data_IF_245376227522
#
_entry.id   IF_245376227522
#
_cell.length_a   1.000
_cell.length_b   1.000
_cell.length_c   1.000
_cell.angle_alpha   90.00
_cell.angle_beta   90.00
_cell.angle_gamma   90.00
#
_symmetry.space_group_name_H-M   'P 1'
#
loop_
_entity.id
_entity.type
_entity.pdbx_description
1 polymer ?
#
# COMPACT_ATOMS: atom_id res chain seq x y z
N UNK A 1 -2.19 43.65 -23.88
CA UNK A 1 -1.91 42.44 -22.53
C UNK A 1 -1.46 41.46 -23.30
N UNK A 2 -1.93 40.63 -23.60
CA UNK A 2 -1.59 39.47 -24.41
C UNK A 2 -0.79 39.25 -25.27
N UNK A 3 0.04 40.36 -26.12
CA UNK A 3 1.16 40.14 -26.63
C UNK A 3 2.51 40.33 -26.59
N UNK A 4 2.15 41.39 -25.08
CA UNK A 4 3.57 40.90 -24.12
C UNK A 4 3.75 39.80 -23.54
N UNK A 5 2.74 39.22 -22.62
CA UNK A 5 3.16 37.62 -22.22
C UNK A 5 3.56 36.63 -23.40
N UNK A 6 3.77 37.04 -24.72
CA UNK A 6 3.82 36.27 -25.91
C UNK A 6 5.47 36.64 -25.92
N UNK A 7 6.16 38.00 -25.65
CA UNK A 7 7.20 38.17 -25.38
C UNK A 7 8.21 37.87 -24.52
N UNK A 8 7.69 37.60 -23.25
CA UNK A 8 7.74 37.29 -21.91
C UNK A 8 7.70 35.89 -22.40
N UNK A 9 7.02 34.65 -23.09
CA UNK A 9 7.11 33.32 -22.84
C UNK A 9 8.19 33.19 -23.94
N UNK A 10 8.40 33.77 -25.18
CA UNK A 10 9.62 33.64 -25.70
C UNK A 10 10.66 34.29 -25.29
N UNK A 11 10.93 34.99 -24.64
CA UNK A 11 11.94 35.28 -23.52
C UNK A 11 12.40 33.95 -23.17
N UNK A 12 11.50 33.68 -21.95
CA UNK A 12 11.59 32.00 -21.38
C UNK A 12 12.41 31.13 -22.10
N UNK A 13 12.06 31.07 -23.38
CA UNK A 13 12.19 29.95 -24.27
C UNK A 13 10.79 28.93 -24.86
N UNK A 14 10.02 29.35 -24.50
CA UNK A 14 9.26 28.67 -24.59
C UNK A 14 8.52 29.24 -26.29
N UNK A 15 8.62 27.70 -27.68
CA UNK A 15 8.24 27.61 -28.65
C UNK A 15 7.17 27.88 -28.84
N UNK A 16 6.50 29.12 -29.28
CA UNK A 16 4.87 29.35 -29.77
C UNK A 16 4.52 28.97 -30.98
N UNK A 17 3.99 27.99 -31.64
CA UNK A 17 3.61 27.92 -33.08
C UNK A 17 1.90 28.65 -32.94
N UNK A 18 2.19 29.05 -34.20
CA UNK A 18 1.32 29.87 -35.07
C UNK A 18 0.50 28.78 -35.62
N UNK A 19 -0.58 28.83 -35.63
CA UNK A 19 -1.81 28.31 -36.55
C UNK A 19 -3.47 28.34 -35.85
N UNK A 20 -4.30 28.18 -37.60
CA UNK A 20 -5.60 28.13 -37.17
C UNK A 20 -6.18 26.75 -36.57
N UNK A 21 -7.43 27.77 -35.61
CA UNK A 21 -8.16 26.84 -34.95
C UNK A 21 -9.12 26.18 -35.89
N UNK A 22 -9.03 24.48 -36.03
CA UNK A 22 -10.00 24.40 -36.58
C UNK A 22 -11.41 24.34 -35.93
N UNK A 23 -12.26 24.89 -36.45
CA UNK A 23 -13.84 25.27 -36.06
C UNK A 23 -14.62 26.52 -35.51
N UNK A 24 -13.44 27.40 -35.49
CA UNK A 24 -13.76 28.63 -34.87
C UNK A 24 -12.57 30.04 -35.32
N UNK A 25 -13.25 30.41 -36.79
CA UNK A 25 -12.81 32.11 -36.81
C UNK A 25 -11.48 32.23 -37.86
N UNK A 26 -11.63 33.37 -38.39
CA UNK A 26 -9.96 33.63 -38.89
C UNK A 26 -8.88 34.12 -38.90
N UNK A 27 -8.77 33.69 -37.60
CA UNK A 27 -7.88 34.36 -36.70
C UNK A 27 -6.81 33.67 -36.52
N UNK A 28 -5.47 33.68 -36.67
CA UNK A 28 -4.43 32.88 -36.31
C UNK A 28 -4.34 32.90 -34.84
N UNK A 29 -4.05 31.77 -34.36
CA UNK A 29 -3.72 31.57 -32.80
C UNK A 29 -2.57 30.97 -32.64
N UNK A 30 -2.04 30.93 -31.03
CA UNK A 30 -0.98 30.64 -30.98
C UNK A 30 -1.04 29.54 -29.85
N UNK A 31 -0.06 28.09 -30.09
CA UNK A 31 -0.59 26.76 -29.29
C UNK A 31 1.11 26.89 -28.91
N UNK A 32 1.12 26.40 -27.82
CA UNK A 32 2.04 25.29 -27.31
C UNK A 32 2.33 24.08 -28.13
N UNK A 33 3.28 23.35 -28.46
CA UNK A 33 3.36 22.60 -28.95
C UNK A 33 3.31 21.23 -27.88
N UNK A 34 2.52 20.56 -27.58
CA UNK A 34 2.16 19.49 -26.49
C UNK A 34 3.48 18.69 -26.00
N UNK A 35 4.01 17.94 -27.75
CA UNK A 35 5.29 17.39 -27.86
C UNK A 35 6.71 17.84 -27.13
N UNK A 36 6.60 18.92 -27.11
CA UNK A 36 8.00 19.91 -26.63
C UNK A 36 8.11 19.96 -24.89
N UNK A 37 6.89 19.79 -24.57
CA UNK A 37 6.62 19.84 -22.79
C UNK A 37 6.35 18.28 -22.48
N UNK A 38 5.85 17.50 -23.09
CA UNK A 38 5.26 16.27 -22.64
C UNK A 38 6.78 15.85 -22.12
N UNK A 39 6.87 15.54 -20.96
CA UNK A 39 7.72 14.65 -20.37
C UNK A 39 8.01 13.31 -20.59
N UNK A 40 9.17 12.93 -21.44
CA UNK A 40 9.27 11.45 -21.95
C UNK A 40 8.53 10.42 -20.90
N UNK A 41 8.68 9.06 -21.24
CA UNK A 41 7.99 7.75 -20.78
C UNK A 41 8.55 7.80 -19.06
N UNK A 42 8.26 7.75 -17.81
CA UNK A 42 8.87 7.71 -16.76
C UNK A 42 8.75 6.34 -16.52
N UNK A 43 10.01 5.73 -16.68
CA UNK A 43 10.61 4.14 -16.21
C UNK A 43 10.72 4.32 -15.07
N UNK A 44 9.96 4.33 -13.82
CA UNK A 44 10.52 3.49 -12.60
C UNK A 44 11.73 2.57 -12.45
N UNK A 45 12.83 3.02 -11.91
CA UNK A 45 14.17 1.61 -11.31
C UNK A 45 13.55 1.40 -9.88
N UNK A 46 13.90 -0.07 -9.90
CA UNK A 46 13.50 -0.01 -8.42
C UNK A 46 14.29 0.41 -7.29
N UNK A 47 14.63 1.05 -7.41
CA UNK A 47 15.25 2.05 -6.14
C UNK A 47 14.17 3.63 -6.44
N UNK A 48 14.54 3.93 -7.53
CA UNK A 48 13.70 5.39 -7.53
C UNK A 48 11.76 4.67 -7.06
N UNK A 49 11.75 2.89 -7.10
CA UNK A 49 10.06 3.07 -6.19
C UNK A 49 10.41 3.16 -5.05
N UNK A 50 11.48 2.45 -4.42
CA UNK A 50 11.79 2.75 -2.82
C UNK A 50 11.83 4.02 -2.16
N UNK A 51 12.54 4.97 -3.15
CA UNK A 51 12.38 6.41 -2.41
C UNK A 51 10.97 6.54 -2.57
N UNK A 52 10.43 6.72 -3.58
CA UNK A 52 8.56 6.99 -3.98
C UNK A 52 8.09 6.57 -2.43
N UNK A 53 7.88 5.27 -2.21
CA UNK A 53 7.68 4.20 -1.06
C UNK A 53 8.18 4.78 0.28
N UNK A 54 9.43 5.16 0.26
CA UNK A 54 9.79 6.41 1.79
C UNK A 54 9.35 7.05 1.88
N UNK A 55 9.21 8.03 0.76
CA UNK A 55 8.23 9.76 0.75
C UNK A 55 6.74 9.16 1.33
N UNK A 56 6.40 8.10 0.83
CA UNK A 56 4.88 7.87 1.44
C UNK A 56 4.71 7.14 2.73
N UNK A 57 6.19 6.94 3.17
CA UNK A 57 5.70 6.31 4.48
C UNK A 57 6.52 7.08 5.96
N UNK A 58 7.13 7.43 5.27
CA UNK A 58 7.97 8.54 6.46
C UNK A 58 7.58 9.47 6.97
N UNK A 59 6.82 10.58 6.06
CA UNK A 59 6.69 12.33 6.13
C UNK A 59 4.81 11.37 6.77
N UNK A 60 4.78 12.30 8.00
CA UNK A 60 3.81 12.10 8.70
C UNK A 60 2.45 12.73 7.77
N UNK A 61 2.24 13.54 7.43
CA UNK A 61 1.42 13.98 6.74
C UNK A 61 0.68 12.53 5.23
N UNK A 62 1.65 12.26 4.68
CA UNK A 62 2.18 11.01 3.41
C UNK A 62 1.75 9.68 4.02
N UNK A 63 2.13 9.60 5.46
CA UNK A 63 1.44 8.49 6.11
C UNK A 63 0.08 8.35 6.64
N UNK A 64 -0.43 9.43 7.05
CA UNK A 64 -1.98 9.73 7.63
C UNK A 64 -2.95 9.35 6.12
N UNK A 65 -2.40 9.31 4.55
CA UNK A 65 -2.99 9.05 3.30
C UNK A 65 -2.95 7.60 3.15
N UNK A 66 -1.96 7.05 3.37
CA UNK A 66 -1.43 5.96 2.84
C UNK A 66 -1.30 4.59 4.29
N UNK A 67 -1.28 4.96 5.15
CA UNK A 67 -1.51 3.90 6.14
C UNK A 67 -2.91 2.92 6.13
N UNK A 68 -3.88 3.56 5.81
CA UNK A 68 -5.11 2.45 5.38
C UNK A 68 -4.54 1.12 4.57
N UNK A 69 -3.60 1.24 3.49
CA UNK A 69 -3.40 0.33 2.68
C UNK A 69 -3.33 -1.07 3.67
N UNK A 70 -2.23 -0.53 5.06
CA UNK A 70 -1.51 -1.32 6.07
C UNK A 70 -1.99 -1.70 6.63
N UNK A 71 -3.25 -0.91 7.18
CA UNK A 71 -4.56 -1.32 7.80
C UNK A 71 -5.10 -2.47 7.24
N UNK A 72 -5.64 -2.33 6.21
CA UNK A 72 -5.95 -3.21 5.18
C UNK A 72 -5.62 -4.41 5.37
N UNK A 73 -4.30 -4.79 4.62
CA UNK A 73 -3.38 -6.00 4.89
C UNK A 73 -3.30 -6.11 6.22
N UNK A 74 -3.18 -5.69 7.45
CA UNK A 74 -3.41 -5.84 8.78
C UNK A 74 -4.30 -6.77 9.38
N UNK A 75 -5.54 -6.27 9.12
CA UNK A 75 -7.16 -7.11 9.44
C UNK A 75 -7.09 -8.04 8.08
N UNK A 76 -6.98 -8.22 6.86
CA UNK A 76 -6.93 -9.22 6.09
C UNK A 76 -5.80 -10.49 6.56
N UNK A 77 -5.08 -9.72 7.10
CA UNK A 77 -3.85 -11.13 7.50
C UNK A 77 -4.97 -11.88 8.58
N UNK A 78 -5.35 -11.01 10.12
CA UNK A 78 -6.09 -11.43 11.38
C UNK A 78 -7.55 -12.78 10.47
N UNK A 79 -7.82 -11.98 9.04
CA UNK A 79 -9.43 -12.85 8.59
C UNK A 79 -8.68 -13.82 8.03
N UNK A 80 -7.68 -14.04 7.10
CA UNK A 80 -7.07 -15.28 6.15
C UNK A 80 -6.44 -15.85 7.39
N UNK A 81 -6.03 -16.03 8.08
CA UNK A 81 -5.04 -16.84 9.10
C UNK A 81 -6.28 -17.48 9.95
N UNK A 82 -7.18 -16.53 10.25
CA UNK A 82 -8.47 -17.22 11.06
C UNK A 82 -9.15 -18.04 10.08
N UNK A 83 -9.60 -18.24 8.89
CA UNK A 83 -10.01 -19.00 8.42
C UNK A 83 -9.44 -20.14 7.81
N UNK A 84 -7.84 -19.90 7.45
CA UNK A 84 -6.94 -20.93 7.57
C UNK A 84 -7.11 -22.28 8.76
N UNK A 85 -7.36 -21.45 10.09
CA UNK A 85 -7.20 -22.15 11.48
C UNK A 85 -8.37 -22.49 11.45
N UNK A 86 -9.50 -22.45 10.75
CA UNK A 86 -10.81 -23.15 10.96
C UNK A 86 -11.95 -22.41 12.20
N UNK A 87 -11.36 -21.06 11.78
CA UNK A 87 -12.38 -20.23 12.84
C UNK A 87 -13.05 -19.76 11.44
N UNK A 88 -13.93 -19.47 12.09
CA UNK A 88 -15.16 -18.66 11.48
C UNK A 88 -15.30 -16.91 11.50
N UNK A 89 -14.93 -16.24 10.35
CA UNK A 89 -14.81 -15.07 9.71
C UNK A 89 -16.20 -14.28 10.22
N UNK A 90 -16.84 -13.24 10.99
CA UNK A 90 -18.14 -12.71 10.80
C UNK A 90 -18.06 -11.41 10.08
N UNK A 91 -16.93 -10.72 10.26
CA UNK A 91 -16.77 -9.25 9.80
C UNK A 91 -15.70 -8.94 10.12
N UNK A 92 -15.44 -8.03 9.00
CA UNK A 92 -13.72 -7.12 9.20
C UNK A 92 -14.82 -5.66 9.06
N UNK A 93 -14.33 -4.52 10.17
CA UNK A 93 -14.76 -3.72 10.34
C UNK A 93 -13.19 -2.17 10.27
N UNK A 94 -13.34 -1.41 9.55
CA UNK A 94 -12.25 -0.29 8.75
C UNK A 94 -12.73 1.21 9.59
N UNK A 95 -12.02 1.66 10.11
CA UNK A 95 -11.89 2.77 10.40
C UNK A 95 -10.81 4.15 10.11
N UNK A 96 -11.92 5.41 9.84
CA UNK A 96 -10.68 6.61 9.24
C UNK A 96 -9.64 6.68 9.85
N UNK A 97 -9.86 6.38 11.45
CA UNK A 97 -8.65 6.65 12.27
C UNK A 97 -7.21 5.95 11.87
N UNK A 98 -7.44 5.07 10.81
CA UNK A 98 -7.21 3.19 10.74
C UNK A 98 -6.43 2.82 11.66
N UNK A 99 -8.19 2.63 12.83
CA UNK A 99 -7.79 1.38 13.68
C UNK A 99 -8.81 0.04 12.29
N UNK A 100 -8.48 -1.20 12.65
CA UNK A 100 -9.46 -2.04 12.16
C UNK A 100 -9.73 -3.14 13.66
N UNK A 101 -10.80 -3.68 13.09
CA UNK A 101 -11.37 -4.70 13.89
C UNK A 101 -11.97 -6.03 13.34
N UNK A 102 -11.04 -6.75 13.35
CA UNK A 102 -11.51 -8.51 12.62
C UNK A 102 -12.16 -9.46 13.69
N UNK A 103 -13.57 -9.58 13.47
CA UNK A 103 -14.27 -10.52 14.34
C UNK A 103 -13.83 -11.58 13.81
N UNK A 104 -14.11 -12.82 14.46
CA UNK A 104 -13.88 -14.37 14.57
C UNK A 104 -14.53 -14.90 15.46
N UNK A 105 -15.49 -16.26 15.00
CA UNK A 105 -16.20 -16.97 15.77
C UNK A 105 -14.89 -18.26 15.92
N UNK A 106 -14.91 -18.96 17.15
CA UNK A 106 -14.13 -20.09 17.00
C UNK A 106 -13.64 -20.65 18.59
N UNK A 107 -12.84 -21.46 18.86
CA UNK A 107 -12.37 -21.70 20.35
C UNK A 107 -11.35 -19.89 21.08
N UNK A 108 -11.64 -19.67 22.09
CA UNK A 108 -11.12 -18.44 22.44
C UNK A 108 -9.84 -18.44 22.20
N UNK A 109 -9.31 -19.89 22.91
CA UNK A 109 -7.92 -19.82 23.46
C UNK A 109 -7.30 -20.96 21.86
N UNK A 110 -5.56 -21.62 22.33
CA UNK A 110 -5.10 -22.24 21.19
C UNK A 110 -4.50 -22.10 19.70
N UNK A 111 -3.68 -22.48 19.54
CA UNK A 111 -3.02 -22.30 17.97
C UNK A 111 -3.90 -21.51 16.95
N UNK A 112 -4.64 -21.36 16.75
CA UNK A 112 -5.67 -20.92 16.37
C UNK A 112 -5.81 -19.51 16.23
N UNK A 113 -6.11 -19.62 17.41
CA UNK A 113 -6.27 -17.67 18.21
C UNK A 113 -4.72 -17.15 18.32
N UNK A 114 -3.41 -17.89 18.76
CA UNK A 114 -2.34 -17.12 18.41
C UNK A 114 -1.87 -17.19 17.08
N UNK A 115 -2.24 -17.98 16.24
CA UNK A 115 -1.66 -17.71 15.05
C UNK A 115 -2.69 -16.47 14.58
N UNK A 116 -3.51 -16.02 14.52
CA UNK A 116 -4.65 -15.62 14.38
C UNK A 116 -3.90 -13.71 14.86
N UNK A 117 -4.29 -13.52 16.12
CA UNK A 117 -3.25 -12.88 16.50
C UNK A 117 -1.77 -12.41 15.98
N UNK A 118 -0.98 -13.19 16.10
CA UNK A 118 0.09 -12.68 15.55
C UNK A 118 0.43 -12.55 13.78
N UNK A 119 -0.64 -12.69 13.19
CA UNK A 119 -1.26 -12.42 11.76
C UNK A 119 -0.86 -11.14 11.78
N UNK A 120 -1.75 -10.16 12.29
CA UNK A 120 -1.87 -8.63 12.28
C UNK A 120 -0.46 -7.89 11.59
N UNK A 121 0.62 -7.64 12.71
CA UNK A 121 1.44 -7.17 12.64
C UNK A 121 2.67 -7.74 11.83
N UNK A 122 2.07 -8.81 11.34
CA UNK A 122 3.01 -9.67 10.74
C UNK A 122 2.70 -9.85 8.54
N UNK A 123 1.29 -9.39 8.46
CA UNK A 123 0.62 -9.63 7.32
C UNK A 123 1.34 -8.53 6.30
N UNK A 124 1.60 -7.05 6.61
CA UNK A 124 1.83 -6.47 5.53
C UNK A 124 3.01 -6.78 4.94
N UNK A 125 4.13 -7.00 6.07
CA UNK A 125 5.28 -6.93 5.31
C UNK A 125 5.64 -8.31 5.07
N UNK A 126 5.28 -9.71 5.44
CA UNK A 126 4.89 -10.74 4.28
C UNK A 126 4.09 -11.15 3.38
N UNK A 127 3.41 -10.07 3.03
CA UNK A 127 2.60 -9.59 1.74
C UNK A 127 3.63 -8.94 0.48
N UNK A 128 4.35 -8.32 1.30
CA UNK A 128 5.64 -7.59 0.76
C UNK A 128 6.71 -8.26 0.27
N UNK A 129 7.09 -9.00 1.39
CA UNK A 129 7.56 -10.12 0.98
C UNK A 129 7.31 -11.14 -0.49
N UNK A 130 6.28 -11.50 -0.28
CA UNK A 130 6.10 -12.58 -1.19
C UNK A 130 5.63 -12.33 -2.59
N UNK A 131 4.94 -10.54 -2.45
CA UNK A 131 5.30 -9.80 -3.98
C UNK A 131 6.46 -9.09 -3.94
N UNK A 132 7.45 -9.38 -3.56
CA UNK A 132 9.23 -9.07 -3.94
C UNK A 132 9.52 -10.39 -4.67
N UNK A 133 9.21 -11.31 -4.11
CA UNK A 133 8.95 -12.75 -4.39
C UNK A 133 9.24 -12.57 -6.15
N UNK A 134 7.42 -12.59 -6.13
CA UNK A 134 6.28 -12.59 -7.66
C UNK A 134 7.40 -11.61 -8.42
N UNK A 135 7.67 -10.52 -8.21
CA UNK A 135 8.53 -9.32 -9.01
C UNK A 135 9.88 -10.02 -9.18
N UNK A 136 10.39 -10.92 -8.32
CA UNK A 136 12.22 -11.06 -8.64
C UNK A 136 11.93 -12.12 -9.90
N UNK A 137 10.52 -13.06 -10.10
CA UNK A 137 10.45 -13.88 -10.56
C UNK A 137 9.66 -13.49 -11.76
N UNK A 138 9.79 -12.35 -11.85
CA UNK A 138 8.60 -11.84 -13.34
C UNK A 138 7.25 -11.78 -13.41
N UNK A 139 6.31 -12.28 -12.72
CA UNK A 139 5.52 -12.51 -12.12
C UNK A 139 4.10 -11.18 -11.69
N UNK A 140 4.73 -10.26 -12.52
CA UNK A 140 3.86 -8.63 -12.05
C UNK A 140 1.82 -9.13 -12.37
N UNK A 141 1.61 -10.24 -13.10
CA UNK A 141 0.53 -9.48 -13.47
C UNK A 141 -0.49 -10.82 -12.37
N UNK A 142 0.68 -11.68 -12.00
CA UNK A 142 -0.06 -12.69 -10.84
C UNK A 142 -0.48 -11.65 -9.26
N UNK A 143 0.73 -10.72 -8.89
CA UNK A 143 0.71 -9.98 -8.18
C UNK A 143 -0.36 -9.03 -8.04
N UNK A 144 -0.67 -8.03 -9.07
CA UNK A 144 -1.82 -8.00 -9.40
C UNK A 144 -3.42 -8.38 -9.55
N UNK A 145 -3.22 -8.84 -10.06
CA UNK A 145 -4.29 -10.36 -9.55
C UNK A 145 -4.70 -10.85 -8.46
N UNK A 146 -3.37 -11.05 -7.93
CA UNK A 146 -3.67 -12.01 -6.61
C UNK A 146 -4.30 -11.06 -5.40
N UNK A 147 -3.74 -9.71 -5.57
CA UNK A 147 -3.89 -7.95 -4.91
C UNK A 147 -5.36 -7.98 -5.38
N UNK A 148 -5.88 -7.99 -6.49
CA UNK A 148 -7.43 -8.06 -6.88
C UNK A 148 -8.33 -8.82 -5.71
N UNK A 149 -7.71 -10.28 -6.05
CA UNK A 149 -8.49 -11.57 -5.31
C UNK A 149 -8.92 -11.75 -3.50
N UNK A 150 -7.67 -10.98 -3.07
CA UNK A 150 -7.19 -10.56 -1.85
C UNK A 150 -8.47 -9.80 -1.33
N UNK A 151 -8.37 -8.38 -1.97
CA UNK A 151 -9.25 -7.32 -1.72
C UNK A 151 -10.83 -7.74 -1.89
N UNK A 152 -11.04 -8.87 -3.52
CA UNK A 152 -12.53 -8.92 -3.51
C UNK A 152 -13.06 -9.58 -2.50
N UNK A 153 -12.08 -10.42 -1.72
CA UNK A 153 -12.34 -11.83 -0.64
C UNK A 153 -12.45 -10.82 0.52
N UNK A 154 -11.58 -9.93 1.02
CA UNK A 154 -11.99 -9.06 1.95
C UNK A 154 -13.46 -8.18 1.88
N UNK A 155 -13.79 -7.49 0.82
CA UNK A 155 -14.56 -6.91 0.48
C UNK A 155 -16.05 -7.87 0.71
N UNK A 156 -16.50 -8.68 0.59
CA UNK A 156 -16.99 -9.71 1.24
C UNK A 156 -17.50 -9.94 3.04
N UNK A 157 -16.10 -9.42 3.35
CA UNK A 157 -16.55 -9.60 4.77
C UNK A 157 -16.37 -8.65 5.03
N UNK A 158 -16.38 -7.39 4.76
CA UNK A 158 -16.25 -5.63 5.37
C UNK A 158 -17.63 -5.33 5.88
N UNK A 159 -17.68 -5.18 6.79
CA UNK A 159 -19.26 -4.72 7.67
C UNK A 159 -19.78 -2.96 7.93
N UNK A 160 -18.59 -2.53 7.42
CA UNK A 160 -19.43 -0.94 7.36
C UNK A 160 -19.00 -0.20 6.34
N UNK A 161 -19.13 0.89 6.12
CA UNK A 161 -19.09 2.12 4.89
C UNK A 161 -18.14 2.50 4.58
N UNK A 162 -17.42 2.80 5.23
CA UNK A 162 -15.56 3.29 5.35
C UNK A 162 -14.70 1.91 4.88
N UNK A 163 -15.14 0.86 4.96
CA UNK A 163 -14.25 -0.27 4.83
C UNK A 163 -14.43 -0.52 3.43
N UNK A 164 -15.62 -0.30 3.00
CA UNK A 164 -16.41 -0.52 1.74
C UNK A 164 -15.78 0.37 0.91
N UNK A 165 -15.83 1.54 0.76
CA UNK A 165 -15.04 2.94 -0.01
C UNK A 165 -13.46 2.28 0.04
N UNK A 166 -12.67 2.19 1.01
CA UNK A 166 -10.86 1.97 1.29
C UNK A 166 -10.81 0.61 0.15
N UNK A 167 -11.66 -0.02 0.34
CA UNK A 167 -11.60 -1.44 -0.38
C UNK A 167 -11.53 -1.28 -1.58
N UNK A 168 -13.05 -1.25 -1.93
CA UNK A 168 -13.19 -0.52 -3.18
C UNK A 168 -12.38 0.59 -4.26
N UNK A 169 -11.78 1.28 -3.47
CA UNK A 169 -10.99 2.26 -4.43
C UNK A 169 -10.01 1.41 -4.17
N UNK A 170 -9.05 1.12 -3.30
CA UNK A 170 -7.74 0.14 -3.71
C UNK A 170 -8.05 -1.29 -4.64
N UNK A 171 -9.05 -1.78 -4.73
CA UNK A 171 -9.30 -2.83 -5.81
C UNK A 171 -9.21 -2.06 -7.38
N UNK A 172 -10.04 -0.56 -7.55
CA UNK A 172 -10.56 -0.41 -8.27
C UNK A 172 -9.13 0.10 -9.16
N UNK A 173 -8.16 0.69 -8.17
CA UNK A 173 -6.85 1.20 -8.44
C UNK A 173 -6.04 -0.37 -9.16
N UNK A 174 -5.88 -1.22 -8.32
CA UNK A 174 -5.08 -2.51 -8.88
C UNK A 174 -5.93 -2.41 -10.35
N UNK A 175 -7.22 -3.14 -10.06
CA UNK A 175 -7.94 -3.43 -11.59
C UNK A 175 -7.64 -2.46 -12.84
N UNK A 176 -7.64 -0.92 -12.01
CA UNK A 176 -7.48 0.02 -13.67
C UNK A 176 -6.17 -0.03 -14.00
N UNK A 177 -5.50 -0.30 -12.91
CA UNK A 177 -3.43 -0.16 -13.47
C UNK A 177 -3.40 -1.63 -14.22
N UNK A 178 -4.19 -2.67 -13.65
CA UNK A 178 -3.90 -3.77 -14.77
C UNK A 178 -4.73 -3.88 -15.90
N UNK A 179 -5.38 -3.44 -16.02
CA UNK A 179 -6.18 -3.60 -16.99
C UNK A 179 -5.91 -2.20 -18.30
N UNK A 180 -5.65 -1.40 -17.85
CA UNK A 180 -5.78 0.27 -18.67
C UNK A 180 -4.07 0.72 -19.05
N UNK A 181 -3.39 -0.16 -18.66
CA UNK A 181 -2.03 0.84 -18.27
C UNK A 181 -1.00 -0.36 -18.96
N UNK A 182 0.10 0.09 -19.62
CA UNK A 182 1.39 -0.36 -20.62
C UNK A 182 1.75 -1.56 -19.05
N UNK A 183 2.89 -2.29 -19.94
CA UNK A 183 3.41 -2.75 -18.62
C UNK A 183 4.65 -2.47 -18.08
N UNK A 184 4.75 -1.58 -18.67
CA UNK A 184 5.91 -0.73 -17.92
C UNK A 184 5.23 0.01 -16.54
N UNK A 185 4.62 0.34 -16.58
CA UNK A 185 2.93 1.20 -15.48
C UNK A 185 2.46 0.26 -14.48
N UNK A 186 2.13 -0.48 -15.14
CA UNK A 186 2.11 -2.02 -14.25
C UNK A 186 3.11 -2.44 -13.38
N UNK A 187 4.41 -2.59 -13.66
CA UNK A 187 5.68 -2.84 -12.95
C UNK A 187 5.68 -1.80 -12.04
N UNK A 188 5.78 -0.07 -12.68
CA UNK A 188 6.42 0.55 -11.70
C UNK A 188 4.99 0.65 -10.75
N UNK A 189 3.91 0.63 -10.68
CA UNK A 189 2.92 0.41 -9.79
C UNK A 189 3.13 -0.59 -9.07
N UNK A 190 3.63 -1.89 -9.42
CA UNK A 190 3.64 -3.17 -8.42
C UNK A 190 5.32 -3.23 -7.68
N UNK A 191 6.31 -2.21 -8.03
CA UNK A 191 7.38 -2.37 -7.26
C UNK A 191 7.21 -1.71 -6.18
N UNK A 192 6.34 -0.27 -6.77
CA UNK A 192 5.87 0.85 -5.73
C UNK A 192 4.97 0.41 -4.22
N UNK A 193 3.86 -0.61 -4.46
CA UNK A 193 3.01 -1.18 -3.96
C UNK A 193 4.05 -2.43 -3.25
N UNK A 194 4.71 -2.95 -3.48
CA UNK A 194 5.70 -3.60 -2.60
C UNK A 194 6.41 -3.11 -1.64
N UNK A 195 7.33 -2.36 -2.62
CA UNK A 195 8.15 -1.39 -1.62
C UNK A 195 7.19 -0.56 -0.25
N UNK A 196 6.35 -0.61 -1.02
CA UNK A 196 4.94 0.58 0.59
C UNK A 196 4.42 -1.03 1.41
N UNK A 197 4.50 -2.04 1.10
CA UNK A 197 4.36 -2.57 2.30
C UNK A 197 5.39 -3.27 2.92
N UNK A 198 6.77 -3.26 2.36
CA UNK A 198 7.81 -3.85 3.09
C UNK A 198 8.04 -2.53 4.23
N UNK A 199 8.26 -1.23 3.28
CA UNK A 199 8.60 -0.16 4.28
C UNK A 199 7.09 0.12 5.66
N UNK A 200 6.00 0.33 4.98
CA UNK A 200 4.87 0.53 5.81
C UNK A 200 4.68 -0.53 6.72
N UNK A 201 5.11 -1.64 6.79
CA UNK A 201 4.58 -2.89 7.51
C UNK A 201 5.92 -2.68 9.03
N UNK A 202 6.75 -1.78 8.63
CA UNK A 202 7.83 -1.78 9.98
C UNK A 202 7.24 -0.61 10.76
N UNK A 203 6.83 0.66 10.30
CA UNK A 203 6.24 1.51 10.91
C UNK A 203 5.38 1.31 12.21
N UNK A 204 3.77 0.48 12.01
CA UNK A 204 2.98 0.07 13.03
C UNK A 204 4.01 -0.67 14.51
N UNK A 205 4.96 -1.50 13.97
CA UNK A 205 5.29 -2.06 15.10
C UNK A 205 6.28 -1.25 16.30
N UNK A 206 6.59 -0.02 15.40
CA UNK A 206 7.19 1.15 16.61
C UNK A 206 6.21 1.78 16.95
N UNK A 207 5.00 1.91 16.24
CA UNK A 207 4.07 2.82 16.58
C UNK A 207 3.14 1.77 18.25
N UNK A 208 3.24 0.62 18.26
CA UNK A 208 2.40 -0.06 18.93
C UNK A 208 3.07 -0.09 20.44
N UNK A 209 4.80 -0.53 20.02
CA UNK A 209 5.71 -0.21 21.11
C UNK A 209 5.92 1.42 21.69
N UNK A 210 6.17 2.41 21.25
CA UNK A 210 5.85 3.65 21.84
C UNK A 210 4.06 3.79 22.38
N UNK A 211 3.10 3.35 22.06
CA UNK A 211 1.79 3.60 22.83
C UNK A 211 2.10 2.35 24.13
N UNK A 212 2.21 1.49 24.12
CA UNK A 212 2.20 0.68 25.33
C UNK A 212 3.66 1.10 26.26
N UNK A 213 4.79 1.59 26.04
CA UNK A 213 5.20 2.18 27.41
C UNK A 213 4.57 3.42 27.53
N UNK A 214 3.93 4.29 26.83
CA UNK A 214 2.70 5.37 27.55
C UNK A 214 1.50 4.09 28.19
N UNK A 215 1.58 2.96 28.37
CA UNK A 215 0.24 2.41 28.81
C UNK A 215 -1.15 2.62 28.00
N UNK A 216 -1.14 2.94 27.13
CA UNK A 216 -2.07 3.45 25.79
C UNK A 216 -2.61 2.28 24.72
N UNK A 217 -1.98 0.96 25.06
CA UNK A 217 -2.92 -0.12 24.53
C UNK A 217 -2.94 -1.50 24.97
N UNK A 218 -3.94 -2.06 25.99
CA UNK A 218 -3.84 -2.63 26.40
C UNK A 218 -4.13 -4.38 26.35
N UNK A 219 -4.97 -3.84 24.92
CA UNK A 219 -5.80 -4.91 23.79
C UNK A 219 -5.09 -5.06 22.93
N UNK A 220 -3.88 -4.72 22.55
CA UNK A 220 -2.88 -5.02 21.25
C UNK A 220 -3.23 -6.52 20.82
N UNK A 221 -2.55 -7.02 19.80
CA UNK A 221 -2.26 -8.23 19.50
C UNK A 221 -1.24 -8.96 20.27
N UNK A 222 -0.22 -7.85 20.52
CA UNK A 222 0.97 -8.51 21.38
C UNK A 222 0.58 -8.82 22.77
N UNK A 223 -0.43 -8.53 23.75
CA UNK A 223 -0.91 -8.00 24.89
C UNK A 223 -1.74 -9.44 24.81
N UNK A 224 -2.74 -9.71 23.80
CA UNK A 224 -3.54 -10.86 23.69
C UNK A 224 -2.52 -12.32 23.68
N UNK A 225 -1.74 -11.99 22.69
CA UNK A 225 -0.36 -13.25 22.33
C UNK A 225 -0.14 -13.30 23.94
N UNK A 226 -0.08 -12.25 24.58
CA UNK A 226 0.64 -12.38 26.17
C UNK A 226 -0.66 -13.33 27.05
N UNK A 227 -1.32 -12.79 27.08
CA UNK A 227 -2.67 -13.77 27.78
C UNK A 227 -2.81 -14.81 27.38
N UNK A 228 -2.75 -15.05 26.40
CA UNK A 228 -2.93 -16.19 26.06
C UNK A 228 -1.93 -17.30 25.79
N UNK A 229 -0.54 -17.14 25.78
CA UNK A 229 0.66 -17.85 25.86
C UNK A 229 1.16 -17.71 27.31
N UNK A 230 0.91 -16.88 27.66
CA UNK A 230 2.15 -16.78 29.07
C UNK A 230 3.25 -15.84 28.42
N UNK A 231 3.78 -16.14 27.52
CA UNK A 231 4.80 -15.50 26.76
C UNK A 231 4.79 -14.00 27.27
N UNK A 232 5.96 -12.95 27.79
CA UNK A 232 5.90 -11.68 28.17
C UNK A 232 5.78 -10.99 26.61
N UNK A 233 4.81 -9.82 26.23
CA UNK A 233 4.47 -9.37 25.42
C UNK A 233 5.47 -8.67 24.52
N UNK A 234 6.75 -8.31 25.12
CA UNK A 234 7.92 -7.89 24.60
C UNK A 234 8.58 -8.84 23.39
N UNK A 235 8.36 -10.22 23.81
CA UNK A 235 9.11 -11.32 22.76
C UNK A 235 8.50 -11.15 21.86
N UNK A 236 6.71 -11.49 21.76
CA UNK A 236 6.17 -11.15 20.67
C UNK A 236 6.60 -9.79 19.72
N UNK A 237 6.56 -8.82 20.16
CA UNK A 237 7.04 -7.20 19.71
C UNK A 237 8.31 -7.81 19.24
N UNK A 238 9.43 -8.29 19.62
CA UNK A 238 10.73 -8.69 19.14
C UNK A 238 10.58 -9.96 17.95
N UNK A 239 9.17 -10.54 17.69
CA UNK A 239 9.21 -11.09 16.58
C UNK A 239 8.43 -10.34 15.45
N UNK A 240 7.58 -9.73 16.23
CA UNK A 240 7.12 -8.69 14.93
C UNK A 240 8.17 -7.66 14.54
N UNK A 241 8.90 -7.15 14.97
CA UNK A 241 10.07 -6.29 14.72
C UNK A 241 11.21 -7.38 13.91
N UNK A 242 11.11 -8.57 14.17
CA UNK A 242 11.90 -9.59 13.27
C UNK A 242 11.47 -9.62 12.32
N UNK A 243 9.94 -10.23 11.94
CA UNK A 243 9.64 -10.30 10.46
C UNK A 243 9.43 -9.36 9.89
N UNK A 244 8.96 -7.81 9.95
CA UNK A 244 8.55 -6.88 9.59
C UNK A 244 10.27 -6.46 9.20
N UNK A 245 11.52 -6.60 9.89
CA UNK A 245 12.72 -6.24 9.30
C UNK A 245 13.47 -6.74 8.51
N UNK A 246 13.55 -8.64 8.54
CA UNK A 246 13.36 -9.60 7.87
C UNK A 246 12.96 -9.51 6.63
N UNK A 247 11.91 -9.43 6.21
CA UNK A 247 11.03 -9.07 4.92
C UNK A 247 11.82 -8.07 4.60
N UNK A 248 11.54 -6.64 5.22
CA UNK A 248 12.43 -5.47 4.66
C UNK A 248 13.55 -5.59 4.28
N UNK A 249 14.38 -6.31 4.33
CA UNK A 249 15.49 -6.46 3.43
C UNK A 249 15.98 -7.82 3.36
N UNK A 250 14.81 -8.93 2.78
CA UNK A 250 14.69 -9.70 2.28
C UNK A 250 14.16 -9.34 0.80
N UNK A 251 13.05 -8.86 1.03
CA UNK A 251 12.62 -8.47 -0.04
C UNK A 251 13.49 -6.97 -0.77
N UNK A 252 14.12 -5.86 0.05
CA UNK A 252 14.86 -5.12 -0.94
C UNK A 252 16.09 -5.85 -1.32
N UNK A 253 16.64 -6.55 -1.01
CA UNK A 253 17.31 -7.68 -1.74
C UNK A 253 17.55 -7.95 -2.73
N UNK A 254 16.61 -8.39 -2.59
CA UNK A 254 15.50 -9.09 -4.14
C UNK A 254 15.30 -7.79 -5.14
N UNK A 255 14.75 -7.22 -4.59
CA UNK A 255 14.14 -6.14 -5.74
C UNK A 255 15.29 -5.11 -5.95
N UNK A 256 16.36 -5.26 -5.55
CA UNK A 256 17.59 -4.59 -5.78
C UNK A 256 18.58 -5.18 -6.23
N UNK A 257 18.65 -6.58 -6.14
CA UNK A 257 19.33 -7.13 -7.67
C UNK A 257 20.74 -7.76 -6.20
N UNK A 258 20.59 -7.91 -5.00
CA UNK A 258 21.59 -7.51 -4.27
C UNK A 258 22.25 -8.51 -3.99
#
# INVERSE_FOLDING_TARGET
MFERDKVELRELGVPLETGRQVGSGTTDGYRIARRDYELGEIDLEPDEAAAVALAAVLPQSAWRLSRNAVTIAHEGGHGLIALLTGRRLDGIRLHSDTSGLTVSRGRPAGIGMILTAAAGYTAPSLLGLGGAWLLAAGHITALLWGAILLLAAMLVMIRNAYGVLTVVLTGALFFLISWLTEPAVQAAFAYGVVWFLLLGGVRPVFELQSKRSGGRAPDSDADQLSRLTHVPAALWLFLFHAVTLCSLIGGGRWLLGL
#
